data_IF_729003256785
#
_entry.id   IF_729003256785
#
_cell.length_a   1.000
_cell.length_b   1.000
_cell.length_c   1.000
_cell.angle_alpha   90.00
_cell.angle_beta   90.00
_cell.angle_gamma   90.00
#
_symmetry.space_group_name_H-M   'P 1'
#
loop_
_entity.id
_entity.type
_entity.pdbx_description
1 polymer ?
#
# COMPACT_ATOMS: atom_id res chain seq x y z
N UNK A 1 -9.73 -39.45 -7.76
CA UNK A 1 -8.82 -38.01 -7.02
C UNK A 1 -7.99 -37.47 -8.21
N UNK A 2 -8.86 -36.26 -8.22
CA UNK A 2 -7.81 -35.34 -9.18
C UNK A 2 -6.84 -34.77 -9.28
N UNK A 3 -5.75 -34.93 -9.17
CA UNK A 3 -4.57 -33.78 -9.53
C UNK A 3 -5.10 -32.30 -9.33
N UNK A 4 -5.49 -31.57 -8.68
CA UNK A 4 -5.45 -30.06 -8.88
C UNK A 4 -4.06 -29.81 -9.82
N UNK A 5 -4.68 -29.24 -11.10
CA UNK A 5 -3.57 -28.90 -12.22
C UNK A 5 -3.11 -27.41 -11.04
N UNK A 6 -1.63 -27.86 -10.32
CA UNK A 6 -1.21 -26.81 -9.63
C UNK A 6 -1.21 -25.47 -10.65
N UNK A 7 -1.51 -24.04 -10.16
CA UNK A 7 -1.14 -23.06 -11.06
C UNK A 7 0.33 -23.08 -11.29
N UNK A 8 0.17 -23.16 -12.84
CA UNK A 8 1.53 -22.90 -13.26
C UNK A 8 2.12 -21.14 -12.94
N UNK A 9 3.35 -21.28 -11.93
CA UNK A 9 3.77 -20.76 -11.67
C UNK A 9 5.14 -19.56 -12.19
N UNK A 10 5.27 -20.13 -13.35
CA UNK A 10 6.74 -19.89 -13.95
C UNK A 10 6.28 -18.50 -14.95
N UNK A 11 5.50 -18.18 -15.05
CA UNK A 11 4.94 -16.90 -15.48
C UNK A 11 4.66 -15.80 -14.98
N UNK A 12 4.42 -14.66 -15.01
CA UNK A 12 4.18 -13.41 -14.38
C UNK A 12 2.39 -13.39 -15.43
N UNK A 13 1.24 -13.03 -14.70
CA UNK A 13 -0.24 -12.85 -15.58
C UNK A 13 0.46 -11.62 -16.56
N UNK A 14 -0.73 -11.75 -17.63
CA UNK A 14 -0.50 -10.55 -18.25
C UNK A 14 -0.53 -9.22 -17.72
N UNK A 15 0.58 -8.26 -17.99
CA UNK A 15 0.46 -6.90 -17.48
C UNK A 15 -0.89 -5.97 -17.41
N UNK A 16 -1.13 -6.22 -18.31
CA UNK A 16 -2.12 -5.61 -19.09
C UNK A 16 -3.40 -5.57 -18.01
N UNK A 17 -3.35 -6.91 -17.67
CA UNK A 17 -4.54 -7.88 -16.43
C UNK A 17 -4.29 -7.10 -15.26
N UNK A 18 -3.44 -6.27 -14.61
CA UNK A 18 -2.97 -5.90 -13.70
C UNK A 18 -2.71 -4.15 -12.90
N UNK A 19 -2.79 -3.89 -14.76
CA UNK A 19 -3.03 -2.37 -14.95
C UNK A 19 -1.34 -2.05 -14.38
N UNK A 20 0.04 -2.64 -15.56
CA UNK A 20 1.10 -2.66 -15.20
C UNK A 20 2.03 -2.36 -16.31
N UNK A 21 2.98 -1.19 -16.43
CA UNK A 21 3.85 -1.59 -17.97
C UNK A 21 5.17 -2.20 -17.65
N UNK A 22 5.05 -2.05 -16.35
CA UNK A 22 6.98 -3.26 -16.24
C UNK A 22 6.38 -4.67 -15.99
N UNK A 23 6.98 -5.16 -16.53
CA UNK A 23 7.07 -6.71 -16.03
C UNK A 23 7.42 -7.23 -14.97
N UNK A 24 8.36 -6.12 -14.11
CA UNK A 24 9.28 -6.48 -12.89
C UNK A 24 8.23 -6.13 -12.32
N UNK A 25 7.20 -5.21 -12.24
CA UNK A 25 5.81 -5.02 -11.05
C UNK A 25 4.72 -5.34 -11.51
N UNK A 26 4.70 -6.80 -11.92
CA UNK A 26 3.72 -7.94 -12.02
C UNK A 26 4.35 -8.80 -11.01
N UNK A 27 3.86 -9.07 -9.75
CA UNK A 27 4.18 -9.96 -8.77
C UNK A 27 2.94 -11.50 -8.70
N UNK A 28 1.64 -10.89 -9.61
CA UNK A 28 0.86 -12.63 -9.65
C UNK A 28 1.68 -12.97 -10.61
N UNK A 29 1.32 -14.26 -10.33
CA UNK A 29 1.71 -15.67 -11.27
C UNK A 29 0.87 -16.46 -12.20
N UNK A 30 -0.92 -16.28 -11.66
CA UNK A 30 -1.93 -16.62 -11.86
C UNK A 30 -2.65 -16.78 -11.28
N UNK A 31 -4.29 -17.13 -11.37
CA UNK A 31 -5.34 -17.17 -11.01
C UNK A 31 -6.47 -18.30 -11.20
N UNK A 32 -6.71 -18.84 -10.09
CA UNK A 32 -8.41 -20.11 -10.88
C UNK A 32 -9.78 -19.52 -9.97
N UNK A 33 -10.71 -20.11 -10.52
CA UNK A 33 -11.77 -19.85 -10.02
C UNK A 33 -12.18 -20.89 -9.24
N UNK A 34 -12.04 -21.19 -8.14
CA UNK A 34 -12.55 -22.24 -7.08
C UNK A 34 -14.14 -22.47 -7.10
N UNK A 35 -14.73 -21.71 -7.04
CA UNK A 35 -16.19 -21.63 -6.95
C UNK A 35 -17.02 -19.89 -7.18
N UNK A 36 -18.39 -19.78 -7.16
CA UNK A 36 -18.88 -18.37 -7.42
C UNK A 36 -18.46 -17.94 -6.39
N UNK A 37 -17.71 -16.38 -6.43
CA UNK A 37 -17.44 -15.79 -5.55
C UNK A 37 -16.13 -16.23 -4.66
N UNK A 38 -15.15 -16.91 -4.71
CA UNK A 38 -14.32 -17.51 -4.55
C UNK A 38 -13.24 -18.08 -5.69
N UNK A 39 -11.74 -17.11 -5.36
CA UNK A 39 -10.91 -17.44 -6.19
C UNK A 39 -9.79 -17.51 -5.53
N UNK A 40 -8.58 -18.37 -5.98
CA UNK A 40 -7.02 -18.75 -5.84
C UNK A 40 -6.49 -17.54 -6.59
N UNK A 41 -5.41 -16.60 -5.78
CA UNK A 41 -4.34 -16.36 -6.88
C UNK A 41 -3.11 -16.52 -6.42
N UNK A 42 -1.73 -16.56 -7.55
CA UNK A 42 -0.68 -17.09 -6.70
C UNK A 42 0.26 -15.72 -7.03
N UNK A 43 1.38 -15.51 -6.12
CA UNK A 43 2.25 -14.48 -6.59
C UNK A 43 3.55 -15.05 -6.21
N UNK A 44 4.47 -14.12 -6.72
CA UNK A 44 5.55 -14.29 -6.09
C UNK A 44 6.41 -13.05 -5.63
N UNK A 45 6.99 -13.19 -4.55
CA UNK A 45 7.16 -11.99 -3.72
C UNK A 45 8.96 -11.76 -3.88
N UNK A 46 9.20 -10.29 -4.68
CA UNK A 46 10.77 -10.90 -4.68
C UNK A 46 11.73 -9.96 -3.77
N UNK A 47 12.93 -10.86 -3.90
CA UNK A 47 13.81 -11.12 -2.69
C UNK A 47 14.30 -9.35 -2.32
N UNK A 48 14.28 -8.44 -3.57
CA UNK A 48 15.11 -7.35 -3.42
C UNK A 48 13.81 -6.28 -4.17
N UNK A 49 14.16 -4.94 -3.98
CA UNK A 49 12.81 -4.03 -4.49
C UNK A 49 13.58 -2.97 -4.22
N UNK A 50 13.28 -1.56 -5.58
CA UNK A 50 14.03 -1.08 -5.06
C UNK A 50 13.25 0.22 -4.73
N UNK A 51 11.68 0.01 -4.25
CA UNK A 51 10.82 0.21 -3.12
C UNK A 51 10.77 -0.07 -2.26
N UNK A 52 9.79 -1.54 -2.32
CA UNK A 52 9.03 -2.29 -1.55
C UNK A 52 10.67 -2.98 -0.34
N UNK A 53 11.65 -3.22 -0.92
CA UNK A 53 12.26 -3.83 0.07
C UNK A 53 13.62 -2.42 0.25
N UNK A 54 13.83 -1.32 0.26
CA UNK A 54 14.53 -0.56 0.46
C UNK A 54 13.96 0.41 1.57
N UNK A 55 14.24 -0.40 3.14
CA UNK A 55 14.37 0.16 4.16
C UNK A 55 15.48 0.31 4.71
N UNK A 56 15.81 0.85 5.86
CA UNK A 56 16.88 1.24 7.05
C UNK A 56 16.70 0.06 8.24
N UNK A 57 15.79 -0.96 8.18
CA UNK A 57 15.69 -2.30 8.70
C UNK A 57 17.09 -3.27 8.88
N UNK A 58 17.30 -3.90 9.49
CA UNK A 58 18.65 -4.70 10.03
C UNK A 58 18.50 -5.62 9.15
N UNK A 59 17.08 -6.11 9.46
CA UNK A 59 16.90 -7.78 8.53
C UNK A 59 15.90 -7.17 7.55
N UNK A 60 15.88 -8.15 6.47
CA UNK A 60 15.29 -8.44 5.17
C UNK A 60 13.10 -8.55 5.88
N UNK A 61 12.44 -8.43 5.23
CA UNK A 61 11.28 -8.80 5.62
C UNK A 61 10.39 -8.12 4.12
N UNK A 62 9.26 -8.61 4.12
CA UNK A 62 8.58 -8.21 2.92
C UNK A 62 7.69 -7.19 3.56
N UNK A 63 7.61 -6.05 2.60
CA UNK A 63 6.91 -4.94 3.42
C UNK A 63 5.10 -4.81 3.07
N UNK A 64 4.54 -4.42 3.88
CA UNK A 64 3.13 -4.26 4.00
C UNK A 64 2.65 -3.54 2.42
N UNK A 65 3.18 -2.73 2.10
CA UNK A 65 3.08 -1.81 0.63
C UNK A 65 2.87 -2.86 -0.62
N UNK A 66 4.06 -3.66 -0.45
CA UNK A 66 4.22 -4.49 -1.17
C UNK A 66 3.04 -6.02 -0.87
N UNK A 67 2.28 -6.41 0.14
CA UNK A 67 1.44 -6.89 0.47
C UNK A 67 -0.15 -6.49 -0.65
N UNK A 68 0.33 -5.11 -0.01
CA UNK A 68 -1.26 -4.20 -0.32
C UNK A 68 -0.69 -4.14 -1.79
N UNK A 69 -0.04 -3.90 -2.75
CA UNK A 69 0.19 -4.28 -4.20
C UNK A 69 -0.33 -5.71 -4.80
N UNK A 70 -0.02 -7.02 -4.10
CA UNK A 70 -0.22 -7.72 -4.19
C UNK A 70 -1.83 -7.78 -4.61
N UNK A 71 -2.45 -7.98 -3.13
CA UNK A 71 -3.70 -7.52 -3.06
C UNK A 71 -4.60 -6.96 -3.92
N UNK A 72 -3.92 -5.37 -4.42
CA UNK A 72 -4.61 -4.78 -5.51
C UNK A 72 -4.49 -5.43 -6.88
N UNK A 73 -3.15 -6.17 -6.96
CA UNK A 73 -3.16 -7.26 -8.39
C UNK A 73 -3.84 -7.85 -8.38
N UNK A 74 -4.27 -9.05 -7.03
CA UNK A 74 -5.45 -10.01 -6.90
C UNK A 74 -6.78 -9.30 -7.54
N UNK A 75 -7.14 -8.34 -6.95
CA UNK A 75 -8.29 -7.32 -7.30
C UNK A 75 -8.63 -6.88 -8.37
N UNK A 76 -7.53 -6.75 -9.04
CA UNK A 76 -7.99 -6.25 -11.25
C UNK A 76 -7.70 -7.37 -11.51
N UNK A 77 -7.12 -7.94 -11.19
CA UNK A 77 -7.27 -9.58 -12.07
C UNK A 77 -8.31 -10.13 -11.69
N UNK A 78 -8.96 -10.73 -10.20
CA UNK A 78 -9.95 -11.20 -10.58
C UNK A 78 -11.33 -10.67 -11.14
N UNK A 79 -11.64 -9.54 -11.37
CA UNK A 79 -12.51 -8.45 -11.58
C UNK A 79 -12.50 -8.66 -13.51
N UNK A 80 -11.30 -8.75 -13.66
CA UNK A 80 -11.34 -8.70 -15.50
C UNK A 80 -11.22 -10.07 -15.98
N UNK A 81 -10.89 -11.13 -15.18
CA UNK A 81 -11.01 -12.29 -15.76
C UNK A 81 -11.98 -13.28 -15.56
N UNK A 82 -12.87 -12.58 -14.13
CA UNK A 82 -13.82 -13.72 -13.98
C UNK A 82 -15.03 -12.93 -13.03
N UNK A 83 -15.21 -11.37 -12.89
CA UNK A 83 -16.03 -10.78 -13.06
C UNK A 83 -16.68 -9.85 -14.38
N UNK A 84 -16.33 -10.27 -15.58
CA UNK A 84 -16.50 -9.52 -16.35
C UNK A 84 -16.10 -7.67 -16.91
N UNK A 85 -15.56 -7.21 -15.98
CA UNK A 85 -15.06 -5.92 -16.07
C UNK A 85 -14.36 -5.57 -17.13
N UNK A 86 -14.70 -5.03 -18.14
CA UNK A 86 -14.14 -4.58 -19.27
C UNK A 86 -12.70 -3.87 -18.77
N UNK A 87 -11.92 -3.94 -19.75
CA UNK A 87 -9.87 -3.49 -19.57
C UNK A 87 -9.81 -1.93 -19.84
N UNK A 88 -11.14 -1.44 -20.42
CA UNK A 88 -11.53 -0.04 -20.64
C UNK A 88 -11.96 0.76 -19.34
N UNK A 89 -12.63 -0.07 -18.23
CA UNK A 89 -13.10 0.77 -17.19
C UNK A 89 -11.93 0.97 -15.66
N UNK A 90 -12.88 2.12 -15.54
CA UNK A 90 -11.64 2.98 -14.77
C UNK A 90 -11.89 2.16 -13.12
N UNK A 91 -10.98 1.63 -12.62
CA UNK A 91 -11.31 1.19 -10.98
C UNK A 91 -11.58 2.79 -9.86
N UNK A 92 -12.05 2.05 -8.60
CA UNK A 92 -11.90 3.32 -7.87
C UNK A 92 -11.73 2.66 -6.78
N UNK A 93 -10.78 2.95 -5.95
CA UNK A 93 -10.55 2.49 -4.46
C UNK A 93 -11.16 2.83 -3.59
N UNK A 94 -12.38 2.51 -2.47
CA UNK A 94 -12.86 2.91 -1.71
C UNK A 94 -12.27 3.25 -0.07
N UNK A 95 -12.13 1.91 0.03
CA UNK A 95 -11.51 1.94 1.43
C UNK A 95 -10.86 0.14 1.96
N UNK A 96 -9.69 -0.18 2.86
CA UNK A 96 -9.47 -1.40 3.17
C UNK A 96 -9.32 -1.35 4.19
N UNK A 97 -9.02 -2.75 4.92
CA UNK A 97 -8.67 -2.80 6.19
C UNK A 97 -7.30 -3.95 5.78
N UNK A 98 -6.31 -3.27 5.92
CA UNK A 98 -5.00 -4.68 5.54
C UNK A 98 -4.15 -4.86 7.38
N UNK A 99 -3.57 -6.24 7.53
CA UNK A 99 -3.18 -6.78 8.78
C UNK A 99 -2.33 -7.43 8.81
N UNK A 100 -0.80 -7.09 9.17
CA UNK A 100 0.21 -8.33 8.83
C UNK A 100 -0.29 -9.24 10.31
N UNK A 101 0.03 -10.79 9.98
CA UNK A 101 -0.99 -11.63 10.90
C UNK A 101 0.14 -11.74 11.64
N UNK A 102 1.41 -11.98 11.20
CA UNK A 102 2.93 -12.63 12.15
C UNK A 102 3.95 -11.98 11.30
N UNK A 103 4.90 -11.11 12.04
CA UNK A 103 5.82 -10.62 11.21
C UNK A 103 6.87 -11.74 10.82
N UNK A 104 6.97 -12.85 11.62
CA UNK A 104 8.00 -13.98 11.45
C UNK A 104 7.59 -14.40 10.52
N UNK A 105 6.69 -14.81 9.98
CA UNK A 105 6.40 -15.21 8.36
C UNK A 105 7.03 -14.55 7.22
N UNK A 106 7.19 -13.25 7.61
CA UNK A 106 6.94 -12.03 6.65
C UNK A 106 9.29 -11.91 6.54
N UNK A 107 9.78 -12.50 7.09
CA UNK A 107 11.31 -12.87 6.56
C UNK A 107 12.29 -13.29 5.26
N UNK A 108 12.61 -12.66 4.58
CA UNK A 108 12.80 -12.68 3.34
C UNK A 108 13.98 -13.79 3.76
N UNK A 109 13.63 -15.11 2.51
CA UNK A 109 14.55 -16.04 2.36
C UNK A 109 15.78 -16.08 1.31
N UNK A 110 16.23 -16.92 1.06
CA UNK A 110 17.60 -17.23 0.23
C UNK A 110 16.98 -17.26 -1.11
N UNK A 111 15.24 -17.51 -1.46
CA UNK A 111 14.94 -17.23 -2.73
C UNK A 111 13.34 -16.61 -2.63
N UNK A 112 13.09 -15.90 -3.72
CA UNK A 112 11.82 -15.31 -4.16
C UNK A 112 10.66 -16.14 -3.05
N UNK A 113 9.81 -15.44 -2.28
CA UNK A 113 8.51 -16.31 -1.40
C UNK A 113 7.79 -16.49 -3.17
N UNK A 114 6.81 -18.10 -2.81
CA UNK A 114 5.83 -17.74 -3.77
C UNK A 114 4.70 -17.86 -2.41
N UNK A 115 3.32 -17.40 -2.73
CA UNK A 115 2.72 -16.37 -1.99
C UNK A 115 1.39 -17.05 -2.66
N UNK A 116 0.52 -17.57 -1.56
CA UNK A 116 -0.50 -18.01 -2.16
C UNK A 116 -1.92 -16.81 -1.85
N UNK A 117 -2.77 -16.24 -2.32
CA UNK A 117 -3.66 -15.85 -1.79
C UNK A 117 -5.34 -16.10 -2.57
N UNK A 118 -6.02 -16.07 -1.01
CA UNK A 118 -7.64 -16.68 -1.26
C UNK A 118 -8.22 -15.74 -1.41
N UNK A 119 -9.04 -15.25 -1.68
CA UNK A 119 -9.70 -14.32 -2.60
C UNK A 119 -11.42 -14.65 -2.10
N UNK A 120 -12.16 -13.85 -1.53
CA UNK A 120 -13.74 -13.71 -1.13
C UNK A 120 -14.14 -12.61 -1.52
N UNK A 121 -14.96 -12.54 -2.72
CA UNK A 121 -16.43 -11.86 -3.20
C UNK A 121 -17.88 -11.50 -1.35
N UNK A 122 -17.87 -10.82 -0.80
CA UNK A 122 -18.49 -10.96 0.32
C UNK A 122 -19.49 -9.69 0.94
N UNK A 123 -19.70 -9.06 -0.66
CA UNK A 123 -20.13 -7.72 -1.27
C UNK A 123 -20.39 -7.23 -2.19
N UNK A 124 -21.22 -6.85 -3.03
CA UNK A 124 -21.52 -6.31 -4.21
C UNK A 124 -22.22 -5.05 -4.73
N UNK A 125 -22.16 -4.10 -5.39
CA UNK A 125 -22.32 -2.78 -5.70
C UNK A 125 -23.08 -2.83 -7.13
N UNK A 126 -24.29 -2.30 -6.37
CA UNK A 126 -25.24 -2.34 -7.92
C UNK A 126 -25.75 -1.21 -8.65
N UNK A 127 -25.53 -0.99 -9.76
CA UNK A 127 -25.98 0.46 -10.11
C UNK A 127 -26.81 -0.44 -11.66
N UNK A 128 -28.22 0.38 -11.30
CA UNK A 128 -29.16 0.06 -12.41
C UNK A 128 -29.82 -1.61 -12.64
N UNK A 129 -28.79 -2.33 -11.37
CA UNK A 129 -29.10 -3.76 -11.62
C UNK A 129 -28.07 -4.51 -12.23
N UNK A 130 -26.66 -3.71 -12.89
CA UNK A 130 -25.62 -4.02 -13.45
C UNK A 130 -24.89 -3.93 -12.05
N UNK A 131 -23.70 -5.07 -11.85
CA UNK A 131 -22.54 -4.99 -10.85
C UNK A 131 -21.38 -3.70 -11.36
N UNK A 132 -21.43 -3.66 -10.67
CA UNK A 132 -20.24 -1.73 -10.82
C UNK A 132 -19.13 -2.17 -9.89
N UNK A 133 -18.98 -2.77 -8.77
CA UNK A 133 -18.08 -2.73 -7.52
C UNK A 133 -18.47 -3.86 -6.78
N UNK A 134 -17.24 -4.56 -5.77
CA UNK A 134 -17.37 -5.93 -4.91
C UNK A 134 -16.49 -5.50 -3.47
N UNK A 135 -16.92 -5.57 -2.60
CA UNK A 135 -16.05 -5.77 -0.98
C UNK A 135 -15.46 -6.90 -1.07
N UNK A 136 -13.90 -7.27 -1.43
CA UNK A 136 -13.46 -8.42 -1.09
C UNK A 136 -12.51 -8.44 0.19
N UNK A 137 -12.17 -10.03 0.30
CA UNK A 137 -11.75 -10.65 1.50
C UNK A 137 -10.43 -11.39 1.28
N UNK A 138 -9.56 -10.37 1.49
CA UNK A 138 -8.26 -12.07 0.80
C UNK A 138 -7.72 -11.95 2.32
N UNK A 139 -6.76 -13.41 2.13
CA UNK A 139 -5.67 -13.82 3.10
C UNK A 139 -4.38 -14.32 2.18
N UNK A 140 -2.99 -13.69 2.19
CA UNK A 140 -2.07 -14.12 1.41
C UNK A 140 -1.28 -14.83 2.40
N UNK A 141 -0.70 -16.32 2.29
CA UNK A 141 -0.13 -17.26 2.38
C UNK A 141 1.22 -17.26 2.10
N UNK A 142 2.53 -17.41 2.87
CA UNK A 142 3.35 -17.48 2.64
C UNK A 142 4.13 -18.99 3.40
N UNK A 143 4.74 -20.16 2.56
CA UNK A 143 5.07 -21.19 3.03
C UNK A 143 3.90 -22.27 3.55
N UNK A 144 2.44 -21.64 3.85
CA UNK A 144 1.05 -22.42 3.79
C UNK A 144 0.52 -21.23 4.88
N UNK A 145 1.18 -20.59 5.55
CA UNK A 145 0.91 -19.81 6.68
C UNK A 145 0.15 -18.79 6.27
N UNK A 146 -0.48 -18.39 7.21
CA UNK A 146 -1.10 -16.84 6.71
C UNK A 146 -0.59 -15.38 6.93
N UNK A 147 0.38 -14.83 6.09
CA UNK A 147 1.15 -14.07 6.77
C UNK A 147 0.65 -12.20 7.08
N UNK A 148 -0.31 -12.22 5.96
CA UNK A 148 -1.21 -11.09 6.29
C UNK A 148 -2.50 -11.31 5.39
N UNK A 149 -3.21 -10.62 5.92
CA UNK A 149 -4.87 -10.50 5.75
C UNK A 149 -5.35 -8.71 4.85
N UNK A 150 -6.32 -8.84 4.19
CA UNK A 150 -6.54 -7.53 3.67
C UNK A 150 -7.94 -8.27 4.49
N UNK A 151 -8.66 -7.64 5.18
CA UNK A 151 -9.85 -8.33 5.86
C UNK A 151 -11.00 -7.49 5.00
N UNK A 152 -10.48 -6.22 4.33
CA UNK A 152 -11.66 -5.56 3.61
C UNK A 152 -10.86 -4.92 2.51
N UNK A 153 -11.21 -4.94 1.32
CA UNK A 153 -11.15 -3.91 0.46
C UNK A 153 -12.40 -3.83 -0.80
N UNK A 154 -13.00 -2.45 -0.71
CA UNK A 154 -13.74 -2.27 -1.19
C UNK A 154 -13.25 -1.39 -3.16
N UNK A 155 -13.94 -1.96 -4.23
CA UNK A 155 -13.28 -1.41 -5.21
C UNK A 155 -14.76 -1.10 -5.96
N UNK A 156 -14.66 -0.15 -7.02
CA UNK A 156 -16.09 -0.07 -7.64
C UNK A 156 -15.03 0.73 -9.55
N UNK A 157 -16.01 0.11 -10.00
CA UNK A 157 -15.45 0.51 -11.39
C UNK A 157 -16.71 1.45 -12.29
N UNK A 158 -15.96 1.95 -13.44
CA UNK A 158 -17.52 2.71 -13.65
C UNK A 158 -16.66 2.96 -15.82
N UNK A 159 -17.35 3.22 -16.10
CA UNK A 159 -17.09 3.84 -17.97
C UNK A 159 -16.12 5.19 -17.87
N UNK A 160 -15.16 5.08 -19.39
CA UNK A 160 -14.12 6.35 -18.89
C UNK A 160 -15.26 7.43 -19.38
N UNK A 161 -16.20 7.73 -19.53
CA UNK A 161 -17.07 9.01 -19.79
C UNK A 161 -17.61 9.20 -17.97
N UNK A 162 -18.32 8.51 -17.31
CA UNK A 162 -18.51 8.51 -15.74
C UNK A 162 -17.41 8.91 -15.01
N UNK A 163 -16.24 8.43 -15.36
CA UNK A 163 -15.09 8.95 -14.67
C UNK A 163 -14.65 10.46 -14.96
N UNK A 164 -14.80 10.55 -16.79
CA UNK A 164 -14.51 11.94 -16.68
C UNK A 164 -15.08 13.33 -16.44
N UNK A 165 -16.30 12.55 -15.71
CA UNK A 165 -18.07 13.89 -15.30
C UNK A 165 -17.70 13.46 -13.93
N UNK A 166 -17.29 12.76 -13.26
CA UNK A 166 -16.82 12.62 -11.92
C UNK A 166 -15.70 13.52 -10.89
N UNK A 167 -14.52 13.67 -12.09
CA UNK A 167 -13.72 14.54 -11.74
C UNK A 167 -13.47 15.73 -12.00
N UNK A 168 -14.62 16.30 -13.09
CA UNK A 168 -14.55 17.47 -13.76
C UNK A 168 -14.81 18.40 -12.82
N UNK A 169 -15.17 18.83 -11.68
CA UNK A 169 -15.28 19.63 -10.59
C UNK A 169 -13.91 19.49 -9.96
N UNK A 170 -12.67 18.43 -9.61
CA UNK A 170 -11.82 18.68 -9.39
C UNK A 170 -10.75 19.11 -10.14
N UNK A 171 -10.92 18.92 -11.44
CA UNK A 171 -10.02 19.39 -12.16
C UNK A 171 -10.13 20.79 -12.74
N UNK A 172 -11.40 21.11 -12.42
CA UNK A 172 -12.38 23.31 -12.86
C UNK A 172 -11.31 23.71 -11.53
N UNK A 173 -11.17 22.93 -10.56
CA UNK A 173 -10.40 23.79 -9.25
C UNK A 173 -8.82 24.08 -9.15
N UNK A 174 -8.13 23.38 -10.11
CA UNK A 174 -6.65 23.36 -10.59
C UNK A 174 -6.57 25.09 -11.32
N UNK A 175 -5.65 25.77 -10.43
CA UNK A 175 -5.29 27.02 -11.29
C UNK A 175 -4.88 27.01 -12.45
N UNK A 176 -5.09 27.75 -13.65
CA UNK A 176 -4.35 27.74 -15.05
C UNK A 176 -2.99 28.05 -14.91
N UNK A 177 -2.57 28.85 -13.97
CA UNK A 177 -0.64 28.79 -13.60
C UNK A 177 -0.46 28.42 -12.58
N UNK A 178 -1.17 27.02 -12.29
CA UNK A 178 -0.55 26.64 -11.33
C UNK A 178 1.01 26.29 -11.28
N UNK A 179 1.80 26.14 -10.09
CA UNK A 179 3.24 26.28 -10.68
C UNK A 179 3.12 24.52 -10.82
N UNK A 180 4.08 24.15 -11.44
CA UNK A 180 4.48 22.55 -11.94
C UNK A 180 5.51 21.77 -10.29
N UNK A 181 6.15 22.81 -9.67
CA UNK A 181 6.60 22.49 -8.48
C UNK A 181 5.93 22.66 -7.43
N UNK A 182 4.91 22.99 -7.30
CA UNK A 182 3.59 23.00 -5.86
C UNK A 182 3.85 21.80 -5.41
N UNK A 183 4.07 20.47 -6.21
CA UNK A 183 4.25 19.13 -5.30
C UNK A 183 5.69 18.64 -5.77
N UNK A 184 6.15 19.37 -5.97
CA UNK A 184 7.78 19.05 -5.71
C UNK A 184 8.17 19.66 -4.29
N UNK A 185 8.07 20.12 -3.41
CA UNK A 185 8.43 20.26 -2.08
C UNK A 185 9.81 19.79 -1.71
N UNK A 186 10.92 20.32 -1.05
CA UNK A 186 12.28 19.61 -0.50
C UNK A 186 12.37 19.00 -0.15
N UNK A 187 12.60 17.53 -0.12
CA UNK A 187 12.23 16.23 0.57
C UNK A 187 13.28 16.68 1.89
N UNK A 188 12.24 15.38 2.63
CA UNK A 188 12.84 14.91 3.97
C UNK A 188 14.16 14.49 3.90
N UNK A 189 15.39 14.23 5.08
CA UNK A 189 16.54 13.35 5.07
C UNK A 189 15.83 11.74 5.23
N UNK A 190 15.97 11.01 3.90
CA UNK A 190 15.74 9.46 3.54
C UNK A 190 15.51 8.85 4.88
N UNK A 191 16.35 8.92 6.32
CA UNK A 191 16.66 8.82 7.01
C UNK A 191 15.32 8.47 8.29
N UNK A 192 15.32 10.05 8.26
CA UNK A 192 14.06 10.58 8.92
C UNK A 192 13.15 9.74 8.88
N UNK A 193 12.42 9.01 7.45
CA UNK A 193 11.15 8.42 7.37
C UNK A 193 11.66 6.82 6.86
N UNK A 194 12.75 6.33 7.64
CA UNK A 194 13.30 5.12 7.37
C UNK A 194 13.95 4.38 6.19
N UNK A 195 13.93 5.24 5.07
CA UNK A 195 14.79 4.88 3.74
C UNK A 195 16.14 5.51 3.50
N UNK A 196 16.77 5.00 2.44
CA UNK A 196 17.90 5.13 2.16
C UNK A 196 18.05 5.88 0.55
N UNK A 197 16.63 5.64 -0.17
CA UNK A 197 16.71 6.37 -1.31
C UNK A 197 15.92 8.14 -1.55
N UNK A 198 16.57 8.98 -1.88
CA UNK A 198 15.85 10.43 -1.83
C UNK A 198 14.31 9.90 -2.90
N UNK A 199 14.23 9.20 -3.36
CA UNK A 199 13.15 9.02 -4.82
C UNK A 199 12.12 8.36 -3.97
N UNK A 200 12.55 7.90 -2.63
CA UNK A 200 11.60 6.79 -1.82
C UNK A 200 10.84 7.80 -1.55
N UNK A 201 11.36 9.08 -0.73
CA UNK A 201 10.76 10.14 0.19
C UNK A 201 10.01 10.67 -0.31
N UNK A 202 8.12 10.49 0.06
CA UNK A 202 7.34 11.53 -0.49
C UNK A 202 6.52 12.34 1.05
N UNK A 203 7.36 12.93 1.44
CA UNK A 203 7.10 14.52 2.17
C UNK A 203 8.53 15.13 2.00
N UNK A 204 7.81 16.87 1.91
CA UNK A 204 8.46 17.82 2.16
C UNK A 204 9.12 17.87 4.29
N UNK A 205 10.51 18.66 3.33
CA UNK A 205 11.15 19.23 4.72
C UNK A 205 10.31 20.35 5.90
N UNK A 206 9.59 21.18 4.85
CA UNK A 206 8.58 21.94 5.36
C UNK A 206 7.69 21.45 6.52
N UNK A 207 8.39 20.56 7.53
CA UNK A 207 7.06 20.03 8.40
C UNK A 207 6.07 21.41 9.67
N UNK A 208 5.06 21.15 9.42
CA UNK A 208 5.06 22.31 10.67
C UNK A 208 4.25 21.07 11.98
N UNK A 209 4.21 22.00 13.09
CA UNK A 209 4.10 20.86 14.36
C UNK A 209 3.48 21.73 14.78
N UNK A 210 2.30 21.52 15.93
CA UNK A 210 1.52 22.23 16.77
C UNK A 210 1.16 21.05 18.23
N UNK A 211 0.68 21.49 19.17
CA UNK A 211 0.59 20.92 20.32
C UNK A 211 -0.27 19.64 20.00
N UNK A 212 -1.39 19.35 18.86
CA UNK A 212 -2.16 18.55 18.48
C UNK A 212 -2.28 17.51 17.56
N UNK A 213 -1.18 18.36 16.61
CA UNK A 213 -0.97 18.10 15.37
C UNK A 213 0.39 18.02 14.51
N UNK A 214 0.87 17.42 13.66
CA UNK A 214 1.94 17.20 12.77
C UNK A 214 1.61 16.89 11.82
N UNK A 215 2.02 18.00 10.16
CA UNK A 215 1.23 18.54 9.00
C UNK A 215 2.87 18.58 8.25
N UNK A 216 2.99 17.58 7.16
CA UNK A 216 3.53 17.09 6.03
C UNK A 216 3.30 17.92 4.58
N UNK A 217 3.96 18.43 3.81
CA UNK A 217 3.31 18.43 2.34
C UNK A 217 4.01 16.78 1.72
N UNK A 218 3.20 16.81 1.25
CA UNK A 218 3.16 15.59 0.26
C UNK A 218 4.22 15.70 -1.17
N UNK A 219 4.90 14.90 -1.24
CA UNK A 219 5.80 15.10 -2.84
C UNK A 219 5.20 13.84 -3.60
N UNK A 220 5.09 14.68 -4.89
CA UNK A 220 4.30 13.82 -6.29
C UNK A 220 5.07 14.02 -7.20
N UNK A 221 6.35 13.08 -7.12
CA UNK A 221 7.02 13.04 -7.80
C UNK A 221 6.72 11.70 -9.30
N UNK A 222 6.11 11.83 -10.14
CA UNK A 222 5.75 11.27 -11.04
C UNK A 222 7.08 10.48 -11.77
N UNK A 223 8.40 11.31 -11.65
CA UNK A 223 9.81 9.85 -11.83
C UNK A 223 10.08 9.02 -11.04
N UNK A 224 9.12 8.41 -9.62
CA UNK A 224 9.27 7.68 -8.83
C UNK A 224 8.67 5.99 -9.87
N UNK A 225 9.67 5.28 -10.30
CA UNK A 225 9.16 4.18 -11.44
C UNK A 225 8.05 3.26 -10.47
N UNK A 226 8.16 3.31 -9.40
CA UNK A 226 7.43 1.90 -8.31
C UNK A 226 6.14 2.28 -8.35
N UNK A 227 5.63 3.98 -7.56
CA UNK A 227 4.53 4.72 -7.46
C UNK A 227 3.76 4.95 -8.61
N UNK A 228 4.89 5.15 -9.79
CA UNK A 228 3.90 6.09 -10.98
C UNK A 228 4.68 4.76 -12.19
N UNK A 229 4.70 3.71 -12.44
CA UNK A 229 5.20 2.50 -13.20
C UNK A 229 4.62 2.82 -14.99
N UNK A 230 3.27 3.61 -14.85
CA UNK A 230 2.60 3.82 -15.96
C UNK A 230 2.01 5.02 -15.39
N UNK A 231 1.37 6.22 -16.71
CA UNK A 231 0.79 7.40 -16.36
C UNK A 231 -0.37 7.73 -15.44
N UNK A 232 -0.32 7.82 -14.34
CA UNK A 232 -1.67 8.23 -13.65
C UNK A 232 -2.39 9.92 -13.84
N UNK A 233 -3.63 9.86 -14.16
CA UNK A 233 -4.36 10.83 -13.99
C UNK A 233 -4.48 11.40 -12.80
N UNK A 234 -4.37 10.86 -11.63
CA UNK A 234 -4.40 11.32 -10.16
C UNK A 234 -3.51 10.84 -9.45
N UNK A 235 -3.69 11.67 -8.25
CA UNK A 235 -3.01 11.12 -6.70
C UNK A 235 -3.05 9.55 -6.45
N UNK A 236 -2.22 8.66 -6.82
CA UNK A 236 -2.41 7.18 -6.33
C UNK A 236 -2.76 7.22 -5.25
N UNK A 237 -3.67 5.79 -4.90
CA UNK A 237 -3.46 5.50 -3.29
C UNK A 237 -2.47 5.30 -2.66
N UNK A 238 -1.63 4.63 -3.02
CA UNK A 238 -0.21 3.81 -2.65
C UNK A 238 0.76 5.07 -2.44
N UNK A 239 0.84 6.00 -2.85
CA UNK A 239 1.49 7.48 -2.69
C UNK A 239 0.70 8.14 -1.16
N UNK A 240 -0.46 8.42 -1.06
CA UNK A 240 -1.27 8.49 0.13
C UNK A 240 -0.76 7.44 1.18
N UNK A 241 -0.67 6.19 0.78
CA UNK A 241 -0.26 5.24 1.97
C UNK A 241 0.91 5.26 2.20
N UNK A 242 1.58 5.74 1.48
CA UNK A 242 3.52 6.07 1.32
C UNK A 242 3.45 7.22 2.49
N UNK A 243 3.03 8.61 2.10
CA UNK A 243 2.70 9.70 3.06
C UNK A 243 1.99 9.55 4.64
N UNK A 244 0.92 8.55 4.60
CA UNK A 244 0.52 8.25 5.94
C UNK A 244 1.61 7.30 6.45
N UNK A 245 2.48 5.85 6.26
CA UNK A 245 3.64 5.80 6.74
C UNK A 245 4.60 6.85 7.34
N UNK A 246 5.23 7.30 6.18
CA UNK A 246 6.50 8.44 6.62
C UNK A 246 5.88 9.02 7.84
N UNK A 247 4.67 9.69 7.86
CA UNK A 247 3.96 11.01 8.59
C UNK A 247 4.08 9.89 10.21
N UNK A 248 3.63 8.87 10.07
CA UNK A 248 3.37 8.46 11.36
C UNK A 248 4.64 7.50 11.89
N UNK A 249 6.17 7.53 11.30
CA UNK A 249 7.53 7.64 11.57
C UNK A 249 7.85 9.04 12.17
N UNK A 250 7.47 9.71 11.20
CA UNK A 250 8.08 11.17 11.95
C UNK A 250 7.23 11.69 13.47
N UNK A 251 6.23 11.40 13.34
CA UNK A 251 5.62 11.21 14.70
C UNK A 251 6.06 10.69 16.01
N UNK A 252 5.92 8.59 15.83
CA UNK A 252 6.85 8.29 16.38
C UNK A 252 8.24 8.61 17.02
N UNK A 253 8.92 9.31 16.17
CA UNK A 253 10.06 9.37 16.36
C UNK A 253 10.40 10.35 17.44
N UNK A 254 9.37 11.67 16.77
CA UNK A 254 9.30 12.93 17.66
C UNK A 254 8.54 13.08 19.23
N UNK A 255 7.69 12.04 19.32
CA UNK A 255 6.74 12.45 20.24
C UNK A 255 7.46 10.97 20.86
N UNK A 256 7.72 10.20 20.79
CA UNK A 256 8.02 9.13 21.46
C UNK A 256 9.49 8.20 21.36
N UNK A 257 10.47 9.04 20.62
CA UNK A 257 11.93 8.96 20.75
C UNK A 257 11.89 7.38 20.12
N UNK A 258 11.18 7.03 19.18
CA UNK A 258 11.24 5.37 18.48
C UNK A 258 11.53 5.60 17.07
N UNK A 259 12.93 5.76 16.94
CA UNK A 259 13.02 6.01 15.31
C UNK A 259 12.74 4.93 13.98
N UNK A 260 12.53 5.35 12.74
CA UNK A 260 11.73 4.39 12.11
C UNK A 260 12.67 3.15 11.69
N UNK A 261 13.58 3.03 11.66
CA UNK A 261 14.80 1.94 12.00
C UNK A 261 14.19 0.30 12.74
N UNK A 262 13.33 0.96 13.67
CA UNK A 262 12.44 0.32 14.92
C UNK A 262 11.44 -0.25 14.59
N UNK A 263 10.31 0.55 13.48
CA UNK A 263 9.28 0.30 13.53
C UNK A 263 8.57 -0.62 11.90
N UNK A 264 7.59 -1.46 11.92
CA UNK A 264 7.05 -1.70 10.88
C UNK A 264 5.37 -1.20 10.88
N UNK A 265 5.35 -1.23 9.54
CA UNK A 265 3.72 -0.81 9.60
C UNK A 265 3.01 -2.79 9.22
N UNK A 266 2.03 -2.53 10.49
CA UNK A 266 1.35 -4.14 10.61
C UNK A 266 0.18 -3.76 10.43
N UNK A 267 -0.92 -2.59 10.56
CA UNK A 267 -2.31 -2.20 10.25
C UNK A 267 -2.60 -1.19 9.61
N UNK A 268 -3.04 -1.14 8.26
CA UNK A 268 -3.46 -0.09 7.73
C UNK A 268 -5.02 0.01 7.19
N UNK A 269 -5.62 0.70 7.89
CA UNK A 269 -7.20 0.80 7.65
C UNK A 269 -7.35 2.44 6.92
N UNK A 270 -7.79 3.07 5.85
CA UNK A 270 -7.70 3.67 5.12
C UNK A 270 -8.96 3.66 4.47
N UNK A 271 -9.56 4.66 3.97
CA UNK A 271 -10.40 5.15 3.20
C UNK A 271 -10.05 6.44 2.50
N UNK A 272 -10.80 6.57 1.13
CA UNK A 272 -10.46 7.56 0.27
C UNK A 272 -11.90 8.39 0.20
N UNK A 273 -12.27 9.33 0.27
CA UNK A 273 -13.29 10.20 -0.11
C UNK A 273 -13.23 10.95 -1.01
N UNK A 274 -12.16 11.43 -1.68
CA UNK A 274 -12.03 12.20 -2.63
C UNK A 274 -10.23 11.74 -3.61
N UNK A 275 -10.49 12.20 -4.44
CA UNK A 275 -9.29 12.50 -5.70
C UNK A 275 -8.36 13.51 -4.93
N UNK A 276 -6.89 12.77 -5.39
CA UNK A 276 -6.27 13.88 -5.05
C UNK A 276 -5.90 14.64 -6.74
N UNK A 277 -6.12 15.56 -7.15
CA UNK A 277 -5.42 15.83 -8.12
C UNK A 277 -3.85 16.01 -8.33
N UNK A 278 -3.59 16.11 -9.99
CA UNK A 278 -2.06 17.05 -10.07
C UNK A 278 -1.87 18.35 -9.99
N UNK A 279 -1.25 19.42 -9.71
CA UNK A 279 -1.04 20.71 -9.81
C UNK A 279 -1.70 21.16 -8.19
N UNK A 280 -2.22 21.09 -7.68
CA UNK A 280 -2.52 21.31 -6.32
C UNK A 280 -1.38 20.58 -5.04
N UNK A 281 -1.40 21.83 -3.86
CA UNK A 281 -0.72 20.95 -2.76
C UNK A 281 -1.72 20.10 -2.33
N UNK A 282 -0.73 19.00 -1.64
CA UNK A 282 -1.19 18.21 -1.01
C UNK A 282 -0.80 18.13 0.55
N UNK A 283 -1.30 17.79 1.38
CA UNK A 283 -0.66 17.75 2.68
C UNK A 283 -1.30 16.66 3.33
N UNK A 284 -0.39 16.06 4.07
CA UNK A 284 -0.44 14.70 5.03
C UNK A 284 -0.24 15.56 6.83
N UNK A 285 -1.46 14.92 7.20
CA UNK A 285 -1.36 15.09 8.56
C UNK A 285 -1.84 14.14 9.55
N UNK A 286 -1.42 14.33 10.51
CA UNK A 286 -1.43 13.39 11.70
C UNK A 286 -1.85 14.02 13.24
N UNK A 287 -3.11 13.51 13.78
CA UNK A 287 -3.73 13.86 14.94
C UNK A 287 -2.49 13.04 15.86
N UNK A 288 -1.73 13.99 16.84
CA UNK A 288 -1.12 13.71 17.62
C UNK A 288 -1.63 13.57 19.02
N UNK A 289 -3.21 13.68 19.20
CA UNK A 289 -3.62 13.31 20.70
C UNK A 289 -4.20 12.40 20.41
N UNK A 290 -4.38 11.27 18.85
CA UNK A 290 -4.94 10.32 18.69
C UNK A 290 -3.45 9.16 18.93
N UNK A 291 -2.51 9.47 18.77
CA UNK A 291 -1.01 8.75 19.14
C UNK A 291 -1.02 8.46 21.02
N UNK A 292 -1.02 7.11 20.40
CA UNK A 292 -0.99 6.20 21.68
C UNK A 292 -0.08 5.01 21.69
N UNK A 293 1.01 4.81 22.74
CA UNK A 293 1.51 3.54 22.74
C UNK A 293 1.29 2.20 23.81
N UNK A 294 1.27 1.13 23.19
CA UNK A 294 0.82 0.25 24.41
C UNK A 294 1.52 -0.49 25.21
N UNK A 295 1.28 -1.50 25.89
CA UNK A 295 2.26 -2.39 27.08
C UNK A 295 3.31 -2.95 25.78
N UNK A 296 2.55 -3.24 24.95
CA UNK A 296 3.52 -4.20 24.01
C UNK A 296 4.35 -3.27 22.88
N UNK A 297 4.26 -2.50 23.07
CA UNK A 297 4.93 -1.05 22.54
C UNK A 297 4.35 -0.71 20.93
N UNK A 298 3.80 -1.46 20.69
CA UNK A 298 2.32 -0.64 19.37
C UNK A 298 2.05 0.09 19.49
N UNK A 299 2.27 0.92 18.94
CA UNK A 299 2.23 2.21 17.75
C UNK A 299 0.63 3.01 17.60
N UNK A 300 -0.36 3.41 17.73
CA UNK A 300 -1.53 3.70 16.66
C UNK A 300 -1.58 5.31 16.66
N UNK A 301 -2.22 5.47 15.28
CA UNK A 301 -1.88 6.98 14.88
C UNK A 301 -3.37 7.18 14.17
N UNK A 302 -4.00 8.06 13.81
CA UNK A 302 -4.69 8.74 13.25
C UNK A 302 -4.50 9.71 12.30
N UNK A 303 -4.57 9.71 10.71
CA UNK A 303 -4.43 10.32 9.86
C UNK A 303 -4.84 10.69 8.91
N UNK A 304 -4.84 12.05 8.35
CA UNK A 304 -5.63 12.21 6.70
C UNK A 304 -4.82 12.92 5.74
N UNK A 305 -5.04 12.88 4.64
CA UNK A 305 -4.62 13.64 3.72
C UNK A 305 -5.56 14.46 3.60
N UNK A 306 -5.32 16.32 3.12
CA UNK A 306 -6.18 17.42 2.54
C UNK A 306 -5.28 17.73 1.69
N UNK A 307 -6.38 18.19 0.46
CA UNK A 307 -5.91 18.79 -0.76
C UNK A 307 -7.35 20.20 -1.35
N UNK A 308 -6.75 21.11 -1.20
CA UNK A 308 -7.62 22.37 -1.71
C UNK A 308 -8.56 22.82 -0.20
N UNK A 309 -8.43 22.47 1.28
CA UNK A 309 -9.13 22.53 2.06
C UNK A 309 -10.57 21.47 2.07
N UNK A 310 -9.86 20.10 1.59
CA UNK A 310 -10.97 18.94 1.70
C UNK A 310 -10.00 17.64 1.83
N UNK A 311 -10.50 17.22 2.79
CA UNK A 311 -9.92 15.58 3.27
C UNK A 311 -10.42 14.84 2.12
N UNK A 312 -9.09 14.35 1.87
CA UNK A 312 -9.54 13.52 0.23
C UNK A 312 -8.89 11.89 0.76
N UNK A 313 -8.31 11.49 1.92
CA UNK A 313 -8.29 10.14 2.32
C UNK A 313 -7.98 10.27 4.33
N UNK A 314 -8.32 9.65 5.01
CA UNK A 314 -8.16 8.98 6.27
C UNK A 314 -7.32 7.97 6.31
N UNK A 315 -6.98 7.81 7.40
CA UNK A 315 -6.07 6.46 7.69
C UNK A 315 -5.98 6.03 9.59
N UNK A 316 -6.35 5.20 9.79
CA UNK A 316 -5.59 4.40 10.99
C UNK A 316 -4.65 3.22 10.77
N UNK A 317 -3.62 3.80 11.19
CA UNK A 317 -2.19 2.69 11.44
C UNK A 317 -1.66 2.29 12.80
N UNK A 318 -1.51 1.04 12.86
CA UNK A 318 -0.13 0.88 13.29
C UNK A 318 1.15 0.28 13.12
N UNK A 319 1.83 0.44 13.96
CA UNK A 319 3.57 0.18 13.77
C UNK A 319 3.36 -0.37 14.78
N UNK A 320 4.59 -1.93 14.20
CA UNK A 320 5.27 -3.03 15.43
C UNK A 320 6.31 -2.76 16.06
N UNK A 321 6.95 -2.20 17.05
CA UNK A 321 8.52 -2.49 17.23
C UNK A 321 9.11 -3.89 16.63
N UNK A 322 10.06 -3.97 16.08
CA UNK A 322 11.06 -4.36 15.67
C UNK A 322 11.72 -4.77 16.69
N UNK A 323 11.45 -6.13 17.66
CA UNK A 323 11.88 -6.31 18.92
C UNK A 323 13.53 -6.94 18.52
N UNK A 324 14.87 -5.89 18.83
CA UNK A 324 15.71 -6.19 18.43
C UNK A 324 16.62 -8.12 18.98
N UNK A 325 16.57 -8.41 17.93
CA UNK A 325 16.84 -9.67 17.95
C UNK A 325 17.89 -9.97 18.91
N UNK A 326 18.00 -10.43 19.85
CA UNK A 326 19.15 -10.96 20.88
C UNK A 326 20.32 -11.34 19.92
N UNK A 327 21.32 -10.91 19.83
CA UNK A 327 22.83 -11.35 18.89
C UNK A 327 22.61 -12.62 19.56
N UNK A 328 22.73 -13.86 18.52
CA UNK A 328 23.10 -15.02 19.33
C UNK A 328 24.07 -14.78 20.16
N UNK A 329 24.15 -15.49 21.50
CA UNK A 329 25.56 -15.35 22.11
C UNK A 329 26.57 -16.65 21.28
N UNK A 330 27.41 -16.75 21.14
CA UNK A 330 28.67 -17.52 20.43
C UNK A 330 28.71 -18.19 21.79
N UNK A 331 27.86 -19.49 22.00
CA UNK A 331 28.57 -20.04 22.95
C UNK A 331 30.21 -20.67 22.37
N UNK A 332 31.13 -20.02 22.30
CA UNK A 332 32.22 -20.76 22.38
C UNK A 332 32.32 -21.92 23.13
N UNK A 333 32.31 -22.84 22.59
CA UNK A 333 32.16 -24.53 22.51
C UNK A 333 33.63 -24.72 22.18
N UNK A 334 34.40 -24.51 23.15
CA UNK A 334 35.86 -24.86 23.68
C UNK A 334 35.99 -26.13 23.74
N UNK A 335 36.65 -27.04 22.47
CA UNK A 335 36.65 -28.23 22.12
C UNK A 335 37.99 -28.31 23.31
N UNK A 336 37.92 -28.93 24.49
CA UNK A 336 38.88 -30.53 25.00
C UNK A 336 38.73 -31.56 24.97
#
# INVERSE_FOLDING_TARGET
MSEALAIRCENTVPRSMVHRAAVSEVFLTGAELVKEGHFRCSAQLPRTHSYFSEHTHRAAHYDMLLLLEVFRQASIYISHAFLDVSAQDKFIYLDSVTRVTDRSLLVVGDRPASAEIDVYVVDEYLRHGERNGVTLNMSLSINGEVAARHERMSIRWMSGAAWNKMRARGLAAIPANADPLAQLPPPLSPSAVGRHWLNNVVLGRELEQGAATLVAPLIVDLNNPAIFDHPLDHIPGMLLLEGFRQVALVAADRQLQVGPEQLLLSRCHVVFTRFGEFGLPTQVRADLTSLARDEHGRITLALEVEQGGAVIATAELELLPLVASQPLALVAGGVR
#
